data_IF_017118597624
#
_entry.id   IF_017118597624
#
_cell.length_a   1.000
_cell.length_b   1.000
_cell.length_c   1.000
_cell.angle_alpha   90.00
_cell.angle_beta   90.00
_cell.angle_gamma   90.00
#
_symmetry.space_group_name_H-M   'P 1'
#
loop_
_entity.id
_entity.type
_entity.pdbx_description
1 polymer ?
#
# COMPACT_ATOMS: atom_id res chain seq x y z
N UNK A 1 -2.95 11.98 39.20
CA UNK A 1 -2.73 11.93 38.17
C UNK A 1 -3.91 10.96 37.51
N UNK A 2 -5.13 11.50 37.07
CA UNK A 2 -6.40 10.44 36.74
C UNK A 2 -6.02 9.98 35.30
N UNK A 3 -5.76 8.78 35.26
CA UNK A 3 -5.47 8.40 33.74
C UNK A 3 -7.26 8.10 33.45
N UNK A 4 -7.87 8.74 32.75
CA UNK A 4 -8.65 8.72 31.94
C UNK A 4 -8.63 7.39 30.93
N UNK A 5 -8.95 6.33 31.56
CA UNK A 5 -9.03 5.01 30.69
C UNK A 5 -10.20 5.37 29.40
N UNK A 6 -9.55 5.24 28.11
CA UNK A 6 -10.67 5.40 27.05
C UNK A 6 -10.91 4.29 27.18
N UNK A 7 -12.64 4.98 26.66
CA UNK A 7 -13.83 4.01 26.71
C UNK A 7 -13.58 2.86 25.12
N UNK A 8 -13.93 1.85 25.71
CA UNK A 8 -13.91 1.58 24.28
C UNK A 8 -15.24 2.41 23.43
N UNK A 9 -15.07 2.67 21.90
CA UNK A 9 -15.31 3.01 21.27
C UNK A 9 -16.36 1.78 20.03
N UNK A 10 -17.69 2.30 20.22
CA UNK A 10 -18.38 1.19 19.12
C UNK A 10 -19.30 1.83 18.11
N UNK A 11 -19.68 1.50 16.44
CA UNK A 11 -20.36 1.90 15.69
C UNK A 11 -20.93 0.34 15.17
N UNK A 12 -22.55 1.29 15.32
CA UNK A 12 -23.86 0.01 14.98
C UNK A 12 -24.11 0.12 13.76
N UNK A 13 -24.45 -0.70 12.69
CA UNK A 13 -24.89 -0.43 11.62
C UNK A 13 -26.23 -1.72 10.84
N UNK A 14 -27.00 -1.12 10.22
CA UNK A 14 -27.72 -2.36 9.65
C UNK A 14 -27.15 -2.79 8.06
N UNK A 15 -27.08 -4.02 8.27
CA UNK A 15 -26.77 -4.30 6.60
C UNK A 15 -27.72 -5.30 6.26
N UNK A 16 -28.15 -5.75 4.60
CA UNK A 16 -29.30 -6.51 3.82
C UNK A 16 -28.62 -7.18 3.86
N UNK A 17 -28.70 -8.78 3.65
CA UNK A 17 -28.53 -9.97 2.92
C UNK A 17 -28.85 -10.46 1.51
N UNK A 18 -27.62 -10.30 1.07
CA UNK A 18 -28.18 -10.02 -0.81
C UNK A 18 -28.64 -11.36 -1.48
N UNK A 19 -28.85 -12.29 -0.16
CA UNK A 19 -29.76 -13.96 -0.85
C UNK A 19 -28.50 -14.60 -0.93
N UNK A 20 -26.59 -14.37 -1.38
CA UNK A 20 -26.30 -15.57 -1.82
C UNK A 20 -26.37 -17.10 -1.42
N UNK A 21 -26.19 -17.59 -2.54
CA UNK A 21 -26.06 -19.25 -1.61
C UNK A 21 -25.22 -19.94 -0.84
N UNK A 22 -26.06 -20.52 -0.34
CA UNK A 22 -24.38 -21.51 0.69
C UNK A 22 -23.33 -21.84 -0.17
N UNK A 23 -21.98 -21.63 -0.30
CA UNK A 23 -21.13 -21.96 -0.69
C UNK A 23 -20.51 -21.65 -2.12
N UNK A 24 -21.01 -20.76 -2.33
CA UNK A 24 -20.88 -19.26 -3.13
C UNK A 24 -19.46 -18.67 -3.21
N UNK A 25 -18.67 -17.85 -3.91
CA UNK A 25 -17.76 -17.26 -3.80
C UNK A 25 -18.46 -15.72 -3.25
N UNK A 26 -17.50 -15.47 -2.30
CA UNK A 26 -17.40 -13.65 -1.00
C UNK A 26 -16.55 -13.38 -1.87
N UNK A 27 -16.51 -12.10 -2.55
CA UNK A 27 -15.29 -11.75 -2.35
C UNK A 27 -15.63 -10.29 -1.15
N UNK A 28 -16.72 -9.34 -0.88
CA UNK A 28 -16.97 -8.44 -0.58
C UNK A 28 -18.02 -9.26 0.89
N UNK A 29 -17.80 -8.73 1.89
CA UNK A 29 -18.40 -8.44 3.45
C UNK A 29 -19.50 -7.47 3.45
N UNK A 30 -18.73 -6.49 2.98
CA UNK A 30 -19.64 -5.30 2.87
C UNK A 30 -19.68 -4.45 1.69
N UNK A 31 -21.19 -4.11 0.89
CA UNK A 31 -20.66 -3.21 0.01
C UNK A 31 -21.77 -2.34 0.19
N UNK A 32 -21.74 -0.77 -0.48
CA UNK A 32 -22.90 -0.10 -0.28
C UNK A 32 -24.13 -0.27 -0.78
N UNK A 33 -24.81 0.15 -0.64
CA UNK A 33 -26.59 0.84 -1.47
C UNK A 33 -26.28 1.16 -3.12
N UNK A 34 -25.20 1.46 -3.39
CA UNK A 34 -25.17 1.79 -5.04
C UNK A 34 -24.25 0.62 -5.41
N UNK A 35 -23.72 -0.17 -4.86
CA UNK A 35 -22.93 -1.60 -5.41
C UNK A 35 -23.58 -2.46 -6.50
N UNK A 36 -23.11 -2.91 -7.75
CA UNK A 36 -23.27 -3.56 -8.57
C UNK A 36 -22.96 -5.05 -8.46
N UNK A 37 -21.81 -5.31 -7.43
CA UNK A 37 -21.38 -6.17 -6.49
C UNK A 37 -22.27 -6.88 -5.59
N UNK A 38 -23.15 -7.02 -6.06
CA UNK A 38 -24.16 -7.38 -4.91
C UNK A 38 -24.48 -9.52 -5.12
N UNK A 39 -23.68 -9.72 -6.28
CA UNK A 39 -23.67 -11.27 -6.87
C UNK A 39 -22.78 -11.79 -5.81
N UNK A 40 -21.18 -10.90 -5.57
CA UNK A 40 -20.71 -11.59 -4.81
C UNK A 40 -20.17 -10.37 -3.61
N UNK A 41 -21.20 -10.17 -3.06
CA UNK A 41 -21.17 -9.83 -1.54
C UNK A 41 -22.31 -10.04 -0.50
N UNK A 42 -21.83 -10.48 0.52
CA UNK A 42 -22.84 -10.98 1.60
C UNK A 42 -24.45 -9.90 1.71
N UNK A 43 -23.37 -8.44 2.63
CA UNK A 43 -24.17 -7.75 2.74
C UNK A 43 -24.31 -6.34 1.46
N UNK A 44 -25.31 -5.47 1.79
CA UNK A 44 -25.53 -4.46 1.38
C UNK A 44 -25.87 -3.45 2.80
N UNK A 45 -25.13 -2.58 2.95
CA UNK A 45 -25.04 -1.46 3.92
C UNK A 45 -25.89 -0.23 3.58
N UNK A 46 -26.58 0.02 4.34
CA UNK A 46 -27.62 0.65 4.17
C UNK A 46 -27.38 2.20 3.57
N UNK A 47 -26.13 2.26 4.07
CA UNK A 47 -25.70 4.09 3.72
C UNK A 47 -24.50 3.61 2.95
N UNK A 48 -24.45 5.13 2.24
CA UNK A 48 -22.93 5.49 1.35
C UNK A 48 -21.57 5.03 2.50
N UNK A 49 -20.39 4.80 1.92
CA UNK A 49 -19.35 5.07 1.80
C UNK A 49 -18.84 6.04 2.92
N UNK A 50 -19.21 7.08 2.73
CA UNK A 50 -18.59 8.22 3.10
C UNK A 50 -19.37 8.79 4.06
N UNK A 51 -20.89 7.75 4.36
CA UNK A 51 -21.36 7.97 5.60
C UNK A 51 -21.27 7.42 6.85
N UNK A 52 -20.93 6.12 6.47
CA UNK A 52 -20.04 5.29 7.26
C UNK A 52 -18.58 5.38 7.69
N UNK A 53 -18.34 5.62 6.58
CA UNK A 53 -16.64 6.31 7.14
C UNK A 53 -17.05 7.41 8.20
N UNK A 54 -18.08 8.25 8.10
CA UNK A 54 -18.09 9.71 8.74
C UNK A 54 -18.67 9.10 10.31
N UNK A 55 -19.86 8.27 10.23
CA UNK A 55 -20.41 7.22 10.97
C UNK A 55 -19.34 6.84 12.23
N UNK A 56 -18.19 6.11 11.48
CA UNK A 56 -17.37 5.33 12.60
C UNK A 56 -16.51 6.61 13.24
N UNK A 57 -16.25 7.30 12.70
CA UNK A 57 -15.16 8.28 13.54
C UNK A 57 -15.98 9.37 14.06
N UNK A 58 -17.05 9.47 13.36
CA UNK A 58 -18.15 9.95 15.03
C UNK A 58 -18.48 9.39 16.39
N UNK A 59 -18.42 7.76 15.89
CA UNK A 59 -17.92 6.59 17.35
C UNK A 59 -16.61 6.74 17.92
N UNK A 60 -15.99 7.44 17.57
CA UNK A 60 -14.50 7.91 18.17
C UNK A 60 -13.89 7.23 17.78
N UNK A 61 -14.12 6.09 16.57
CA UNK A 61 -12.86 5.12 16.18
C UNK A 61 -12.16 5.96 15.03
N UNK A 62 -10.85 6.44 15.05
CA UNK A 62 -9.66 6.89 14.23
C UNK A 62 -9.60 6.43 13.04
N UNK A 63 -9.65 7.02 12.22
CA UNK A 63 -9.12 6.71 10.71
C UNK A 63 -7.40 6.54 10.76
N UNK A 64 -7.17 5.19 10.20
CA UNK A 64 -5.96 5.07 9.90
C UNK A 64 -5.25 5.72 8.45
N UNK A 65 -4.28 4.70 7.63
CA UNK A 65 -4.09 5.06 6.69
C UNK A 65 -4.20 3.67 5.70
N UNK A 66 -4.93 4.00 4.64
CA UNK A 66 -5.43 3.20 3.59
C UNK A 66 -4.00 2.76 2.30
N UNK A 67 -3.69 2.18 1.75
CA UNK A 67 -3.01 1.71 0.42
C UNK A 67 -2.73 2.95 -0.22
N UNK A 68 -1.57 3.46 -0.18
CA UNK A 68 -1.03 4.86 -1.49
C UNK A 68 -0.02 4.49 -1.66
N UNK A 69 -0.14 3.99 -3.13
CA UNK A 69 1.41 3.85 -3.56
C UNK A 69 2.08 5.09 -4.27
N UNK A 70 1.32 6.29 -4.19
CA UNK A 70 2.20 7.43 -4.56
C UNK A 70 2.94 7.91 -3.21
N UNK A 71 2.51 7.63 -2.31
CA UNK A 71 2.90 7.82 -0.72
C UNK A 71 3.67 6.57 -0.26
N UNK A 72 3.85 5.72 -1.13
CA UNK A 72 4.73 4.05 -0.56
C UNK A 72 3.89 3.90 0.60
N UNK A 73 2.46 3.91 1.18
CA UNK A 73 2.23 3.03 2.00
C UNK A 73 1.19 1.80 1.18
N UNK A 74 2.14 1.09 1.83
CA UNK A 74 1.96 -0.44 0.84
C UNK A 74 1.35 -1.47 1.49
N UNK A 75 1.44 -1.07 3.04
CA UNK A 75 0.60 -1.65 4.39
C UNK A 75 -0.27 -0.94 4.84
N UNK A 76 -1.51 -1.60 4.68
CA UNK A 76 -2.48 -0.75 5.27
C UNK A 76 -2.60 -0.87 6.91
N UNK A 77 -2.83 0.74 7.18
CA UNK A 77 -2.36 1.35 8.62
C UNK A 77 -4.08 1.82 9.25
N UNK A 78 -4.19 1.18 10.99
CA UNK A 78 -5.46 1.06 11.40
C UNK A 78 -5.67 1.07 12.77
N UNK A 79 -6.55 1.51 13.41
CA UNK A 79 -7.38 0.59 14.80
C UNK A 79 -7.75 -0.82 14.35
N UNK A 80 -7.26 -1.65 15.24
CA UNK A 80 -7.93 -2.93 14.86
C UNK A 80 -9.35 -2.79 15.87
N UNK A 81 -9.78 -3.50 15.17
CA UNK A 81 -11.74 -4.04 15.17
C UNK A 81 -12.00 -5.35 15.44
N UNK A 82 -13.11 -5.05 16.49
CA UNK A 82 -13.68 -6.52 16.47
C UNK A 82 -15.33 -6.10 15.76
N UNK A 83 -15.48 -7.39 15.21
CA UNK A 83 -17.10 -7.17 14.63
C UNK A 83 -17.89 -8.35 14.85
N UNK A 84 -18.82 -8.19 15.33
CA UNK A 84 -19.75 -8.87 15.69
C UNK A 84 -21.34 -8.71 14.74
N UNK A 85 -21.87 -9.32 14.49
CA UNK A 85 -21.54 -10.87 14.90
C UNK A 85 -20.35 -11.44 13.65
N UNK A 86 -19.52 -12.41 13.53
CA UNK A 86 -18.43 -12.66 13.57
C UNK A 86 -18.39 -13.27 12.12
N UNK A 87 -17.43 -12.74 11.40
CA UNK A 87 -17.03 -13.37 9.84
C UNK A 87 -17.62 -14.61 9.91
N UNK A 88 -16.75 -15.70 10.75
CA UNK A 88 -16.80 -16.77 10.67
C UNK A 88 -18.15 -17.13 10.90
N UNK A 89 -19.42 -16.51 11.46
CA UNK A 89 -20.77 -17.24 11.76
C UNK A 89 -21.40 -16.77 9.91
N UNK A 90 -20.53 -16.36 9.11
CA UNK A 90 -21.34 -16.12 8.06
C UNK A 90 -20.63 -16.72 6.93
N UNK A 91 -19.09 -17.08 6.94
CA UNK A 91 -18.50 -17.04 5.83
C UNK A 91 -17.34 -18.79 6.39
N UNK A 92 -17.42 -19.61 5.67
CA UNK A 92 -15.98 -20.64 5.42
C UNK A 92 -15.35 -20.14 4.59
N UNK A 93 -13.91 -20.27 5.57
CA UNK A 93 -12.35 -19.67 5.13
C UNK A 93 -11.24 -20.89 4.66
N UNK A 94 -11.14 -21.19 3.63
CA UNK A 94 -9.82 -22.18 3.11
C UNK A 94 -8.83 -21.07 2.26
N UNK A 95 -8.09 -20.58 3.36
CA UNK A 95 -6.80 -19.75 3.12
C UNK A 95 -6.06 -20.48 1.69
N UNK A 96 -4.91 -20.24 1.22
CA UNK A 96 -3.71 -20.67 0.53
C UNK A 96 -2.79 -20.72 1.33
N UNK A 97 -1.61 -21.58 1.52
CA UNK A 97 -0.22 -21.77 1.85
C UNK A 97 0.22 -20.59 2.22
N UNK A 98 0.67 -20.04 3.75
CA UNK A 98 1.22 -19.04 3.97
C UNK A 98 0.42 -17.36 4.52
N UNK A 99 -1.26 -17.58 4.25
CA UNK A 99 -2.21 -16.74 4.72
C UNK A 99 -3.04 -17.11 5.38
N UNK A 100 -2.57 -16.69 6.34
CA UNK A 100 -3.79 -16.20 8.17
C UNK A 100 -5.28 -15.68 8.10
N UNK A 101 -5.74 -15.97 8.72
CA UNK A 101 -7.02 -14.76 8.97
C UNK A 101 -6.45 -13.46 9.58
N UNK A 102 -6.26 -12.49 9.85
CA UNK A 102 -5.58 -11.38 10.46
C UNK A 102 -6.44 -10.43 10.80
N UNK A 103 -6.15 -9.13 12.06
CA UNK A 103 -7.25 -8.12 12.47
C UNK A 103 -7.58 -7.74 10.98
N UNK A 104 -9.42 -7.53 11.60
CA UNK A 104 -10.06 -6.14 11.25
C UNK A 104 -9.29 -4.56 11.24
N UNK A 105 -8.78 -4.11 10.34
CA UNK A 105 -8.36 -2.56 10.57
C UNK A 105 -9.53 -1.15 9.75
N UNK A 106 -9.56 -0.32 10.65
CA UNK A 106 -10.41 0.84 9.67
C UNK A 106 -9.47 1.62 9.34
N UNK A 107 -9.09 1.91 8.33
CA UNK A 107 -7.88 2.76 7.47
C UNK A 107 -8.97 3.84 6.62
N UNK A 108 -10.63 4.17 7.11
CA UNK A 108 -11.10 5.14 6.58
C UNK A 108 -10.99 5.10 5.13
N UNK A 109 -10.52 4.16 4.18
CA UNK A 109 -10.71 4.41 3.09
C UNK A 109 -9.83 5.21 1.96
N UNK A 110 -9.26 4.34 0.80
CA UNK A 110 -8.61 5.92 -0.03
C UNK A 110 -9.15 7.10 0.11
N UNK A 111 -8.49 8.01 -0.20
CA UNK A 111 -8.89 9.49 -0.74
C UNK A 111 -8.14 9.92 -1.56
N UNK A 112 -8.26 11.27 -2.31
CA UNK A 112 -8.29 12.45 -3.30
C UNK A 112 -7.24 13.14 -2.18
N UNK A 113 -6.62 14.26 -3.37
CA UNK A 113 -6.05 15.13 -2.67
C UNK A 113 -6.42 16.20 -1.96
N UNK A 114 -7.72 16.36 -2.20
CA UNK A 114 -8.87 17.34 -1.02
C UNK A 114 -9.01 16.45 -0.40
N UNK A 115 -8.84 15.06 -0.47
CA UNK A 115 -8.94 14.74 1.49
C UNK A 115 -10.53 13.59 1.43
N UNK A 116 -11.09 13.75 0.50
CA UNK A 116 -13.06 12.99 -0.44
C UNK A 116 -11.98 11.78 -0.25
N UNK A 117 -13.23 10.64 0.06
CA UNK A 117 -13.02 9.84 -0.48
C UNK A 117 -13.07 9.27 -1.89
N UNK A 118 -12.34 8.62 -2.68
CA UNK A 118 -12.43 8.32 -4.00
C UNK A 118 -13.76 7.87 -4.60
N UNK A 119 -14.40 8.45 -5.31
CA UNK A 119 -16.13 8.81 -5.36
C UNK A 119 -16.68 7.43 -6.18
N UNK A 120 -17.30 6.77 -5.54
CA UNK A 120 -18.10 5.69 -5.99
C UNK A 120 -18.48 5.75 -7.27
N UNK A 121 -17.86 6.33 -8.38
CA UNK A 121 -17.97 6.19 -9.93
C UNK A 121 -17.41 5.52 -10.59
N UNK A 122 -16.57 3.87 -9.90
CA UNK A 122 -16.40 3.00 -10.17
C UNK A 122 -17.23 1.82 -9.41
N UNK A 123 -17.30 0.53 -10.04
CA UNK A 123 -17.69 -0.61 -9.17
C UNK A 123 -17.29 -0.99 -7.99
N UNK A 124 -16.23 -0.72 -8.02
CA UNK A 124 -14.91 -1.15 -7.04
C UNK A 124 -15.28 0.26 -5.72
N UNK A 125 -15.52 1.31 -6.18
CA UNK A 125 -15.72 2.10 -5.24
C UNK A 125 -16.83 1.88 -4.35
N UNK A 126 -18.04 0.94 -4.16
CA UNK A 126 -19.07 0.79 -3.41
C UNK A 126 -18.45 -0.04 -2.15
N UNK A 127 -17.10 -0.19 -2.32
CA UNK A 127 -16.93 -1.60 -1.16
C UNK A 127 -16.52 -0.80 0.18
N UNK A 128 -17.39 -1.68 1.21
CA UNK A 128 -16.85 -1.42 2.56
C UNK A 128 -15.76 -2.15 3.31
N UNK A 129 -16.32 -3.73 3.21
CA UNK A 129 -15.13 -4.42 3.36
C UNK A 129 -15.00 -5.89 2.15
N UNK A 130 -13.81 -5.46 1.61
CA UNK A 130 -13.33 -6.28 0.60
C UNK A 130 -12.68 -7.84 1.65
N UNK A 131 -12.93 -8.75 1.27
CA UNK A 131 -11.63 -10.03 1.60
C UNK A 131 -10.68 -10.14 1.07
N UNK A 132 -10.23 -9.39 0.15
CA UNK A 132 -8.79 -9.07 -0.27
C UNK A 132 -8.52 -7.81 -0.17
N UNK A 133 -7.02 -7.32 -0.37
CA UNK A 133 -6.67 -5.82 -0.14
C UNK A 133 -7.15 -5.37 -1.29
N UNK A 134 -8.13 -4.36 -0.93
CA UNK A 134 -8.92 -3.47 -2.33
C UNK A 134 -8.21 -1.68 -1.06
N UNK A 135 -7.86 -1.17 -1.66
CA UNK A 135 -7.15 0.76 -0.99
C UNK A 135 -8.23 0.83 -1.11
N UNK A 136 -9.42 0.65 -1.36
CA UNK A 136 -10.54 2.06 -1.17
C UNK A 136 -11.77 1.26 -0.15
N UNK A 137 -11.40 0.31 0.44
CA UNK A 137 -12.16 -0.19 0.91
C UNK A 137 -11.91 0.16 2.65
N UNK A 138 -12.82 0.65 3.34
CA UNK A 138 -12.75 1.40 4.77
C UNK A 138 -12.51 -0.02 5.56
N UNK A 139 -12.48 -1.03 5.48
CA UNK A 139 -12.61 -2.08 6.01
C UNK A 139 -11.69 -2.90 5.46
N UNK A 140 -10.19 -3.19 5.85
CA UNK A 140 -9.55 -4.24 5.47
C UNK A 140 -8.95 -4.80 6.36
N UNK A 141 -8.27 -6.19 6.04
CA UNK A 141 -7.24 -7.25 6.94
C UNK A 141 -5.78 -6.47 6.98
N UNK A 142 -5.49 -6.73 8.45
CA UNK A 142 -4.16 -5.86 8.12
C UNK A 142 -3.25 -6.38 7.60
N UNK A 143 -3.24 -7.22 7.11
CA UNK A 143 -2.34 -8.14 6.18
C UNK A 143 -2.59 -7.70 4.75
N UNK A 144 -1.30 -8.24 3.98
CA UNK A 144 -1.52 -8.32 2.31
C UNK A 144 -2.31 -9.43 1.61
N UNK A 145 -3.11 -9.13 1.19
CA UNK A 145 -4.16 -10.59 0.29
C UNK A 145 -4.59 -9.89 -0.86
N UNK A 146 -3.06 -10.24 -2.07
CA UNK A 146 -3.48 -9.81 -3.61
C UNK A 146 -4.81 -10.69 -3.86
N UNK A 147 -5.68 -9.70 -4.67
CA UNK A 147 -7.03 -11.01 -5.20
C UNK A 147 -6.88 -11.79 -5.77
N UNK A 148 -6.40 -11.88 -6.52
CA UNK A 148 -5.70 -13.03 -7.37
C UNK A 148 -5.26 -14.41 -6.84
N UNK A 149 -4.74 -14.28 -5.30
CA UNK A 149 -4.41 -15.17 -4.32
C UNK A 149 -5.28 -15.75 -3.63
N UNK A 150 -5.80 -15.25 -3.13
CA UNK A 150 -7.34 -14.87 -1.80
C UNK A 150 -8.49 -15.23 -3.07
N UNK A 151 -8.40 -15.31 -3.96
CA UNK A 151 -10.12 -15.45 -5.18
C UNK A 151 -10.22 -17.05 -4.36
N UNK A 152 -11.60 -16.93 -4.33
CA UNK A 152 -12.23 -18.11 -3.99
C UNK A 152 -12.31 -18.78 -2.57
N UNK A 153 -11.10 -18.44 -1.83
CA UNK A 153 -10.25 -18.62 -0.64
C UNK A 153 -12.20 -18.19 0.72
N UNK A 154 -12.87 -17.49 0.22
CA UNK A 154 -14.07 -17.43 0.52
C UNK A 154 -15.74 -17.67 0.49
N UNK A 155 -16.28 -18.65 1.22
CA UNK A 155 -17.56 -18.58 0.72
C UNK A 155 -18.65 -18.44 1.45
N UNK A 156 -19.44 -18.61 1.17
CA UNK A 156 -20.87 -18.26 1.97
C UNK A 156 -21.27 -19.42 2.68
N UNK A 157 -21.23 -19.82 4.39
CA UNK A 157 -21.39 -20.83 4.93
C UNK A 157 -22.91 -21.32 5.58
N UNK A 158 -23.66 -20.49 5.18
CA UNK A 158 -25.03 -20.58 5.00
C UNK A 158 -25.68 -19.80 3.65
N UNK A 159 -26.41 -20.24 3.48
CA UNK A 159 -27.62 -19.37 2.62
C UNK A 159 -28.33 -18.38 3.40
N UNK A 160 -28.35 -17.30 3.08
CA UNK A 160 -29.31 -16.06 3.91
C UNK A 160 -30.22 -15.29 3.21
N UNK A 161 -31.51 -15.18 3.46
CA UNK A 161 -32.66 -14.90 2.57
C UNK A 161 -32.74 -13.71 2.00
N UNK A 162 -31.98 -13.52 0.99
CA UNK A 162 -32.16 -12.44 0.31
C UNK A 162 -33.44 -10.92 1.05
N UNK A 163 -32.75 -10.10 1.49
CA UNK A 163 -33.51 -9.02 2.08
C UNK A 163 -33.44 -9.32 3.68
N UNK A 164 -32.75 -9.69 4.05
CA UNK A 164 -32.86 -9.82 5.85
C UNK A 164 -31.93 -8.85 6.21
N UNK A 165 -32.61 -8.68 6.82
CA UNK A 165 -31.50 -7.38 8.06
C UNK A 165 -31.11 -7.91 9.41
N UNK A 166 -29.51 -8.04 8.96
CA UNK A 166 -28.44 -8.20 10.10
C UNK A 166 -28.49 -6.79 10.89
N UNK A 167 -27.93 -6.33 12.54
CA UNK A 167 -26.96 -5.81 12.85
C UNK A 167 -25.89 -5.79 13.17
N UNK A 168 -24.96 -5.34 13.03
CA UNK A 168 -23.16 -5.14 13.29
C UNK A 168 -22.62 -4.51 14.35
N UNK A 169 -22.10 -4.80 15.06
CA UNK A 169 -21.23 -3.21 15.66
C UNK A 169 -19.69 -3.86 15.34
N UNK A 170 -19.18 -2.78 15.21
CA UNK A 170 -17.82 -2.51 15.20
C UNK A 170 -17.25 -2.00 16.09
N UNK A 171 -16.25 -2.62 17.32
CA UNK A 171 -15.70 -2.22 17.83
C UNK A 171 -14.47 -1.93 18.33
N UNK A 172 -14.25 -0.19 18.81
CA UNK A 172 -12.36 -0.46 18.96
C UNK A 172 -12.02 -0.28 20.04
N UNK A 173 -11.03 -0.98 21.06
CA UNK A 173 -10.95 -1.18 22.74
C UNK A 173 -10.75 0.58 23.26
N UNK A 174 -10.26 1.49 22.35
CA UNK A 174 -10.37 2.92 23.00
C UNK A 174 -8.72 3.18 23.32
N UNK A 175 -7.76 2.50 23.20
CA UNK A 175 -6.20 1.81 23.68
C UNK A 175 -4.96 1.61 22.17
N UNK A 176 -5.66 0.16 22.17
CA UNK A 176 -4.37 0.05 20.91
C UNK A 176 -4.85 0.67 19.26
N UNK A 177 -3.67 1.18 19.18
CA UNK A 177 -3.55 2.20 18.15
C UNK A 177 -1.89 1.50 17.39
N UNK A 178 -1.74 1.63 16.52
CA UNK A 178 -0.02 1.82 15.52
C UNK A 178 0.47 2.52 16.44
N UNK A 179 1.93 2.03 16.50
CA UNK A 179 2.92 3.30 17.12
C UNK A 179 3.50 3.48 15.66
N UNK A 180 3.65 4.70 15.57
CA UNK A 180 4.05 5.52 14.39
C UNK A 180 6.09 6.05 15.06
N UNK A 181 6.94 5.31 14.31
CA UNK A 181 8.08 5.34 14.74
C UNK A 181 8.81 6.20 12.99
N UNK A 182 9.60 6.95 13.58
CA UNK A 182 10.52 7.36 12.28
C UNK A 182 12.01 6.72 12.80
N UNK A 183 12.73 6.20 11.85
CA UNK A 183 14.42 5.98 11.75
C UNK A 183 14.62 7.17 10.96
N UNK A 184 15.66 7.35 11.39
CA UNK A 184 17.05 8.63 10.75
C UNK A 184 18.18 7.65 10.52
N UNK A 185 18.29 7.13 9.22
CA UNK A 185 19.24 6.32 8.93
C UNK A 185 19.91 7.15 8.46
N UNK A 186 21.64 7.45 8.66
CA UNK A 186 22.90 7.82 9.10
C UNK A 186 24.28 6.79 8.38
N UNK A 187 25.33 7.58 7.97
CA UNK A 187 26.30 7.00 7.86
C UNK A 187 26.68 6.11 9.34
N UNK A 188 27.05 4.66 9.11
CA UNK A 188 27.27 4.10 10.51
C UNK A 188 26.01 3.72 11.25
N UNK A 189 25.28 4.37 11.28
CA UNK A 189 23.94 3.91 12.74
C UNK A 189 23.27 2.87 11.77
N UNK A 190 22.92 2.57 11.09
CA UNK A 190 21.71 1.62 10.59
C UNK A 190 21.53 0.27 11.63
N UNK A 191 22.54 -0.63 12.10
CA UNK A 191 22.67 -1.53 13.13
C UNK A 191 21.60 -0.54 14.21
N UNK A 192 22.27 0.24 14.67
CA UNK A 192 21.54 1.08 16.30
C UNK A 192 19.58 0.65 15.86
N UNK A 193 19.07 1.71 14.56
CA UNK A 193 17.85 1.90 14.14
C UNK A 193 17.14 0.53 14.29
N UNK A 194 17.88 -0.63 13.09
CA UNK A 194 17.68 -2.16 13.68
C UNK A 194 17.40 -2.31 14.81
N UNK A 195 17.84 -2.30 15.68
CA UNK A 195 17.81 -2.75 16.93
C UNK A 195 16.82 -2.28 17.62
N UNK A 196 16.75 -0.89 17.52
CA UNK A 196 15.55 -0.17 18.03
C UNK A 196 14.46 -0.52 17.69
N UNK A 197 13.98 -1.05 16.33
CA UNK A 197 12.62 -1.41 15.70
C UNK A 197 12.66 -3.02 16.93
N UNK A 198 13.59 -3.89 17.07
CA UNK A 198 13.45 -5.00 18.03
C UNK A 198 12.91 -4.43 19.33
N UNK A 199 13.59 -3.45 19.54
CA UNK A 199 13.19 -2.72 21.36
C UNK A 199 11.26 -2.52 21.49
N UNK A 200 10.77 -2.64 20.76
CA UNK A 200 9.42 -2.70 20.65
C UNK A 200 8.58 -3.53 21.04
N UNK A 201 9.71 -4.49 20.76
CA UNK A 201 8.43 -6.43 20.91
C UNK A 201 7.74 -6.30 20.46
N UNK A 202 5.87 -6.99 20.71
CA UNK A 202 5.09 -7.53 19.99
C UNK A 202 4.01 -6.18 19.66
N UNK A 203 4.69 -4.35 19.69
CA UNK A 203 3.72 -3.49 19.36
C UNK A 203 3.65 -3.77 17.72
N UNK A 204 2.51 -3.08 17.17
CA UNK A 204 2.22 -3.31 15.65
C UNK A 204 2.94 -1.72 15.46
N UNK A 205 3.57 -2.01 14.46
CA UNK A 205 4.64 -0.25 14.44
C UNK A 205 4.12 -0.04 12.77
N UNK A 206 4.39 0.97 12.56
CA UNK A 206 4.21 2.36 11.36
C UNK A 206 5.46 3.26 11.37
N UNK A 207 6.01 1.71 10.14
CA UNK A 207 7.39 3.05 10.73
C UNK A 207 8.05 3.43 9.10
N UNK A 208 8.42 5.03 9.63
CA UNK A 208 8.71 5.69 8.26
C UNK A 208 10.73 5.71 8.07
N UNK A 209 11.32 5.06 7.12
CA UNK A 209 12.37 4.80 7.42
C UNK A 209 12.87 6.15 6.07
N UNK A 210 13.83 6.80 7.31
CA UNK A 210 14.32 8.13 5.80
C UNK A 210 15.95 7.78 5.96
N UNK A 211 16.15 8.14 5.04
CA UNK A 211 18.18 8.05 4.20
C UNK A 211 18.69 8.97 4.02
N UNK A 212 18.86 9.57 5.01
CA UNK A 212 20.25 11.11 4.64
C UNK A 212 21.46 11.08 3.69
N UNK A 213 21.33 12.05 3.07
CA UNK A 213 22.25 12.55 1.77
C UNK A 213 23.51 12.09 2.22
N UNK A 214 24.40 11.89 3.60
CA UNK A 214 25.78 11.80 4.10
C UNK A 214 25.78 9.56 3.86
N UNK A 215 24.68 9.42 3.32
CA UNK A 215 24.47 7.74 3.37
C UNK A 215 25.79 7.20 1.80
N UNK A 216 26.09 6.32 1.91
CA UNK A 216 26.81 5.83 0.58
C UNK A 216 25.40 4.99 -0.35
N UNK A 217 25.37 4.94 -1.42
CA UNK A 217 24.47 3.56 -1.85
C UNK A 217 24.46 2.46 -1.26
N UNK A 218 25.42 1.61 -1.37
CA UNK A 218 25.75 0.88 -0.58
C UNK A 218 25.28 0.27 1.28
N UNK A 219 25.41 1.33 1.91
CA UNK A 219 24.89 1.76 3.13
C UNK A 219 23.25 1.54 3.05
N UNK A 220 22.68 2.13 2.25
CA UNK A 220 21.76 2.43 1.74
C UNK A 220 21.03 1.07 1.42
N UNK A 221 21.31 0.57 0.60
CA UNK A 221 21.39 -0.74 0.28
C UNK A 221 21.67 -1.92 1.40
N UNK A 222 22.38 -1.82 2.35
CA UNK A 222 22.53 -2.66 3.43
C UNK A 222 21.32 -2.63 4.43
N UNK A 223 21.06 -0.98 4.50
CA UNK A 223 20.11 -1.13 5.50
C UNK A 223 18.48 -1.21 5.12
N UNK A 224 18.36 -1.18 3.70
CA UNK A 224 16.97 -1.83 3.08
C UNK A 224 16.87 -3.18 2.75
N UNK A 225 17.81 -3.73 2.70
CA UNK A 225 17.94 -5.07 3.08
C UNK A 225 17.11 -5.66 4.65
N UNK A 226 18.13 -4.96 5.21
CA UNK A 226 17.72 -5.55 6.45
C UNK A 226 15.74 -5.12 7.12
N UNK A 227 15.88 -3.77 6.60
CA UNK A 227 14.25 -3.28 6.26
C UNK A 227 12.99 -4.30 5.67
N UNK A 228 13.53 -4.95 4.81
CA UNK A 228 13.02 -5.73 3.78
C UNK A 228 12.76 -7.18 4.75
N UNK A 229 13.78 -7.58 5.53
CA UNK A 229 13.93 -9.35 6.49
C UNK A 229 12.36 -8.46 7.44
N UNK A 230 12.11 -7.38 7.85
CA UNK A 230 11.58 -7.06 8.89
C UNK A 230 9.76 -6.75 8.48
N UNK A 231 9.84 -6.04 7.44
CA UNK A 231 8.67 -5.53 6.33
C UNK A 231 7.71 -6.39 6.63
N UNK A 232 6.71 -6.62 7.69
CA UNK A 232 5.57 -7.22 8.07
C UNK A 232 4.34 -6.95 8.16
N UNK A 233 3.22 -7.53 9.03
CA UNK A 233 2.33 -7.33 9.36
C UNK A 233 2.16 -6.15 10.67
N UNK A 234 3.19 -7.03 11.12
CA UNK A 234 3.19 -6.24 12.87
C UNK A 234 4.23 -5.15 12.80
N UNK A 235 5.22 -5.13 11.73
CA UNK A 235 6.21 -4.08 11.43
C UNK A 235 6.12 -3.25 9.69
N UNK A 236 5.66 -2.77 10.03
CA UNK A 236 4.61 -1.92 8.75
C UNK A 236 5.90 -0.88 7.97
N UNK A 237 6.54 -1.46 7.02
CA UNK A 237 7.67 -0.07 6.74
C UNK A 237 6.80 0.80 5.23
N UNK A 238 6.22 1.93 6.02
CA UNK A 238 5.75 2.55 4.53
C UNK A 238 6.09 4.11 4.65
N UNK A 239 5.87 4.99 3.70
CA UNK A 239 6.13 6.27 3.41
C UNK A 239 7.63 6.65 2.86
N UNK A 240 7.41 7.85 2.53
CA UNK A 240 8.65 8.44 2.25
C UNK A 240 8.64 10.03 2.87
N UNK A 241 9.73 10.49 3.27
CA UNK A 241 9.73 12.21 3.26
C UNK A 241 9.65 12.66 1.92
N UNK A 242 9.58 14.31 2.05
CA UNK A 242 9.73 14.97 1.20
C UNK A 242 10.79 14.76 0.33
N UNK A 243 11.21 13.92 -0.70
CA UNK A 243 12.52 14.13 -1.44
C UNK A 243 13.16 12.84 -1.50
N UNK A 244 12.60 12.34 -0.29
CA UNK A 244 13.35 11.17 -0.07
C UNK A 244 13.09 10.26 -1.22
N UNK A 245 13.92 8.87 -0.99
CA UNK A 245 13.59 7.33 -1.58
C UNK A 245 12.72 6.50 -0.51
N UNK A 246 11.99 5.71 -0.75
CA UNK A 246 11.46 4.71 -0.35
C UNK A 246 12.35 3.27 -0.08
N UNK A 247 12.65 2.38 0.83
CA UNK A 247 13.39 1.43 1.38
C UNK A 247 13.50 0.65 0.18
N UNK A 248 12.72 0.52 -0.79
CA UNK A 248 12.70 -0.57 -1.67
C UNK A 248 13.30 -0.31 -3.05
N UNK A 249 13.49 1.07 -2.98
CA UNK A 249 14.16 1.92 -4.36
C UNK A 249 16.12 1.30 -3.92
N UNK A 250 16.07 0.98 -3.08
CA UNK A 250 17.66 0.52 -3.28
C UNK A 250 17.59 -1.17 -3.42
N UNK A 251 16.63 -2.23 -3.55
CA UNK A 251 16.53 -3.46 -4.07
C UNK A 251 15.35 -3.43 -5.25
N UNK A 252 15.97 -3.03 -6.22
CA UNK A 252 15.51 -3.08 -7.73
C UNK A 252 15.43 -4.80 -7.73
N UNK A 253 14.57 -5.22 -8.79
CA UNK A 253 15.09 -6.80 -9.52
C UNK A 253 16.18 -6.51 -10.22
N UNK A 254 17.27 -7.60 -10.23
CA UNK A 254 18.59 -7.48 -11.09
C UNK A 254 17.65 -7.63 -12.65
N UNK A 255 16.96 -8.15 -12.85
CA UNK A 255 16.53 -8.63 -14.41
C UNK A 255 16.09 -7.11 -14.80
N UNK A 256 15.57 -6.41 -13.90
CA UNK A 256 15.40 -4.81 -14.83
C UNK A 256 16.56 -4.49 -14.94
N UNK A 257 17.71 -4.58 -14.99
CA UNK A 257 19.50 -3.88 -15.48
C UNK A 257 18.77 -4.14 -17.04
N UNK A 258 18.33 -5.29 -17.25
CA UNK A 258 18.26 -5.49 -19.21
C UNK A 258 16.51 -4.96 -18.89
N UNK A 259 16.67 -4.36 -20.42
CA UNK A 259 15.42 -3.48 -21.03
C UNK A 259 14.89 -4.57 -21.74
N UNK A 260 14.77 -5.27 -22.35
CA UNK A 260 13.99 -6.68 -22.99
C UNK A 260 13.16 -7.51 -21.55
N UNK A 261 13.70 -7.58 -20.08
CA UNK A 261 12.87 -8.10 -19.00
C UNK A 261 12.01 -7.26 -18.37
N UNK A 262 11.50 -6.05 -18.96
CA UNK A 262 10.94 -5.02 -18.19
C UNK A 262 9.60 -5.16 -18.78
N UNK A 263 8.62 -4.81 -18.47
CA UNK A 263 6.95 -4.65 -18.88
C UNK A 263 6.84 -3.41 -19.00
N UNK A 264 7.89 -2.52 -18.30
CA UNK A 264 7.60 -0.67 -19.03
C UNK A 264 9.29 -0.32 -19.00
N UNK A 265 9.22 0.82 -20.17
CA UNK A 265 10.73 1.31 -20.64
C UNK A 265 11.00 2.84 -19.59
N UNK A 266 11.16 2.66 -18.34
CA UNK A 266 11.55 3.81 -17.27
C UNK A 266 12.64 4.70 -18.26
N UNK A 267 13.16 5.83 -17.47
CA UNK A 267 14.01 6.75 -17.80
C UNK A 267 15.21 6.03 -16.86
N UNK A 268 16.12 5.95 -17.56
CA UNK A 268 17.72 5.60 -16.85
C UNK A 268 18.43 6.47 -16.70
N UNK A 269 18.89 6.93 -15.65
CA UNK A 269 19.83 7.86 -15.22
C UNK A 269 20.92 7.34 -14.78
N UNK A 270 22.26 7.61 -15.56
CA UNK A 270 23.55 7.42 -14.74
C UNK A 270 24.00 8.23 -14.45
N UNK A 271 24.54 8.22 -13.23
CA UNK A 271 25.43 9.33 -12.77
C UNK A 271 27.07 8.94 -13.29
N UNK A 272 27.66 10.02 -13.66
CA UNK A 272 29.13 10.04 -13.77
C UNK A 272 29.89 10.71 -12.98
N UNK A 273 31.11 10.54 -13.48
CA UNK A 273 31.89 11.63 -12.71
C UNK A 273 32.09 13.07 -12.89
N UNK A 274 32.03 13.29 -14.58
CA UNK A 274 32.39 14.48 -15.19
C UNK A 274 30.98 15.19 -15.52
N UNK A 275 29.72 14.12 -15.58
CA UNK A 275 28.47 14.81 -16.21
C UNK A 275 27.32 13.30 -16.36
N UNK A 276 26.18 13.37 -15.67
CA UNK A 276 25.23 12.67 -15.78
C UNK A 276 24.57 12.44 -16.87
N UNK A 277 23.84 11.28 -17.35
CA UNK A 277 23.50 11.08 -18.77
C UNK A 277 22.03 10.51 -18.44
N UNK A 278 21.03 11.34 -18.89
CA UNK A 278 19.54 10.87 -18.84
C UNK A 278 19.12 10.00 -20.43
N UNK A 279 18.66 9.19 -20.16
CA UNK A 279 18.33 8.44 -21.39
C UNK A 279 16.62 7.67 -21.41
N UNK A 280 15.81 8.19 -22.27
CA UNK A 280 14.36 7.89 -22.75
C UNK A 280 14.70 6.68 -23.77
N UNK A 281 13.66 5.79 -23.09
CA UNK A 281 13.92 4.39 -24.30
C UNK A 281 12.46 4.78 -25.02
N UNK A 282 12.91 4.95 -26.34
CA UNK A 282 11.39 4.91 -27.63
C UNK A 282 11.56 3.04 -27.51
N UNK A 283 9.97 3.03 -27.80
CA UNK A 283 9.63 2.00 -28.34
C UNK A 283 8.67 1.79 -29.44
N UNK A 284 9.49 1.28 -30.32
CA UNK A 284 8.72 1.00 -31.71
C UNK A 284 7.92 -0.21 -32.01
N UNK A 285 6.73 -0.07 -32.03
CA UNK A 285 5.76 -1.07 -31.96
C UNK A 285 5.42 -1.51 -33.98
N UNK A 286 6.16 -1.14 -34.45
CA UNK A 286 5.56 -1.11 -35.98
C UNK A 286 6.07 -2.18 -36.69
N UNK A 287 7.09 -3.14 -35.82
CA UNK A 287 7.29 -4.46 -36.66
C UNK A 287 6.28 -5.49 -36.50
N UNK A 288 6.79 -6.43 -36.95
CA UNK A 288 5.50 -7.93 -37.21
C UNK A 288 5.99 -8.66 -35.47
N UNK A 289 6.89 -8.18 -34.80
CA UNK A 289 7.42 -8.86 -33.41
C UNK A 289 6.31 -8.33 -32.27
N UNK A 290 6.04 -9.54 -31.63
CA UNK A 290 5.46 -9.20 -30.39
C UNK A 290 6.04 -8.27 -29.39
N UNK A 291 7.64 -8.27 -29.54
CA UNK A 291 8.26 -7.09 -29.08
C UNK A 291 8.43 -5.95 -29.27
N UNK A 292 8.35 -4.74 -28.72
CA UNK A 292 9.03 -3.36 -29.88
C UNK A 292 9.87 -3.69 -29.89
N UNK A 293 11.03 -2.85 -30.30
CA UNK A 293 12.32 -2.71 -30.34
C UNK A 293 12.73 -1.29 -30.22
N UNK A 294 13.50 -1.47 -29.00
CA UNK A 294 13.96 -0.57 -28.09
C UNK A 294 15.00 0.42 -28.36
N UNK A 295 14.83 1.51 -28.62
CA UNK A 295 16.26 2.64 -29.05
C UNK A 295 15.81 3.55 -27.87
N UNK A 296 17.35 3.32 -27.22
CA UNK A 296 17.99 4.73 -26.44
C UNK A 296 18.05 5.72 -27.11
N UNK A 297 17.28 7.10 -26.02
CA UNK A 297 17.32 8.11 -26.80
C UNK A 297 18.25 9.19 -25.67
N UNK A 298 19.38 9.81 -25.75
CA UNK A 298 19.93 10.83 -25.08
C UNK A 298 19.16 11.88 -24.80
N UNK A 299 18.54 12.13 -23.83
CA UNK A 299 18.12 13.47 -23.41
C UNK A 299 18.36 14.87 -22.19
N UNK A 300 17.96 16.12 -22.88
CA UNK A 300 18.56 16.81 -21.10
C UNK A 300 17.43 16.54 -20.23
N UNK A 301 17.49 17.01 -19.08
CA UNK A 301 16.40 16.74 -17.90
C UNK A 301 15.59 17.74 -18.07
N UNK A 302 15.56 19.17 -18.92
CA UNK A 302 14.84 20.02 -19.31
C UNK A 302 13.77 19.03 -20.25
N UNK A 303 14.55 18.13 -20.93
CA UNK A 303 13.26 18.11 -21.85
C UNK A 303 12.65 16.33 -21.27
N UNK A 304 13.11 15.67 -20.47
CA UNK A 304 12.11 14.80 -19.50
C UNK A 304 10.45 14.89 -19.48
N UNK A 305 10.07 16.15 -19.11
CA UNK A 305 9.22 16.75 -18.86
C UNK A 305 7.99 16.44 -20.35
N UNK A 306 8.70 16.12 -21.10
CA UNK A 306 8.09 15.81 -22.36
C UNK A 306 7.49 14.91 -22.47
N UNK A 307 8.03 14.04 -21.85
CA UNK A 307 7.75 12.42 -21.65
C UNK A 307 6.43 11.87 -20.42
N UNK A 308 5.54 12.35 -20.28
CA UNK A 308 4.68 12.35 -19.62
C UNK A 308 4.01 11.16 -18.75
N UNK A 309 4.50 10.13 -19.97
CA UNK A 309 3.83 8.65 -20.07
C UNK A 309 4.86 7.94 -18.88
N UNK A 310 5.79 8.03 -18.69
CA UNK A 310 7.21 8.02 -17.82
C UNK A 310 7.01 8.03 -16.37
N UNK A 311 6.37 7.11 -15.89
CA UNK A 311 6.50 7.02 -13.63
C UNK A 311 7.41 6.83 -12.88
N UNK A 312 8.33 5.80 -13.72
CA UNK A 312 9.29 5.35 -12.96
C UNK A 312 11.27 6.44 -13.48
N UNK A 313 11.84 6.12 -13.16
CA UNK A 313 13.40 6.22 -13.21
C UNK A 313 14.28 4.86 -12.29
N UNK A 314 15.32 4.32 -13.78
CA UNK A 314 16.32 3.76 -13.04
C UNK A 314 17.44 4.49 -12.64
N UNK A 315 18.39 4.91 -11.72
CA UNK A 315 19.33 5.58 -11.35
C UNK A 315 20.54 4.64 -10.99
N UNK A 316 21.33 4.51 -11.93
CA UNK A 316 22.73 3.39 -11.61
C UNK A 316 23.73 4.66 -11.05
N UNK A 317 24.38 3.97 -10.12
CA UNK A 317 25.12 4.90 -9.29
C UNK A 317 26.72 3.95 -8.84
N UNK A 318 27.60 4.43 -8.59
CA UNK A 318 28.81 3.85 -8.01
C UNK A 318 28.22 3.14 -6.41
N UNK A 319 28.97 2.14 -5.89
CA UNK A 319 28.42 1.96 -4.48
C UNK A 319 29.14 2.90 -3.74
N UNK A 320 29.92 3.62 -3.78
CA UNK A 320 30.64 4.95 -2.69
C UNK A 320 29.60 5.75 -3.08
N UNK A 321 29.05 6.15 -3.98
CA UNK A 321 28.30 7.10 -4.18
C UNK A 321 27.61 7.63 -3.11
N UNK A 322 27.86 9.14 -2.58
CA UNK A 322 26.90 9.77 -1.88
C UNK A 322 25.30 9.74 -2.11
N UNK A 323 24.52 9.63 -1.03
CA UNK A 323 22.64 9.60 -1.57
C UNK A 323 22.56 11.22 -1.63
N UNK A 324 22.65 12.13 -1.05
CA UNK A 324 22.99 13.73 -1.85
C UNK A 324 23.42 14.07 -3.00
N UNK A 325 24.35 13.30 -3.58
CA UNK A 325 24.14 13.44 -5.16
C UNK A 325 22.85 12.34 -6.22
N UNK A 326 22.35 11.70 -5.31
CA UNK A 326 20.94 11.29 -6.12
C UNK A 326 19.85 12.09 -5.40
N UNK A 327 19.76 12.29 -4.72
CA UNK A 327 18.66 13.67 -4.08
C UNK A 327 18.83 14.88 -4.79
N UNK A 328 20.13 15.23 -5.08
CA UNK A 328 19.96 16.26 -6.35
C UNK A 328 19.54 16.12 -7.50
N UNK A 329 20.41 14.69 -8.27
CA UNK A 329 19.66 14.62 -9.41
C UNK A 329 18.34 13.84 -9.81
N UNK A 330 17.71 13.49 -8.38
CA UNK A 330 16.26 13.43 -8.56
C UNK A 330 15.39 14.71 -8.71
N UNK A 331 15.82 15.97 -7.74
CA UNK A 331 15.52 17.41 -8.17
C UNK A 331 15.54 17.93 -9.63
N UNK A 332 16.30 17.55 -10.43
CA UNK A 332 16.57 17.63 -11.69
C UNK A 332 15.35 17.33 -12.20
N UNK A 333 14.94 16.34 -11.93
CA UNK A 333 13.75 15.92 -12.26
C UNK A 333 12.28 15.87 -11.92
N UNK A 334 12.29 17.11 -10.59
CA UNK A 334 11.19 17.30 -10.02
C UNK A 334 9.84 17.53 -10.88
N UNK A 335 10.02 18.50 -12.04
CA UNK A 335 8.43 18.78 -12.74
C UNK A 335 8.13 17.42 -13.55
N UNK A 336 8.70 16.15 -13.60
CA UNK A 336 8.62 15.10 -14.39
C UNK A 336 7.43 14.39 -13.78
N UNK A 337 6.88 13.30 -14.62
CA UNK A 337 5.56 12.37 -13.43
C UNK A 337 6.34 11.43 -13.02
N UNK A 338 7.73 11.40 -12.35
CA UNK A 338 8.19 10.14 -11.96
C UNK A 338 7.72 10.05 -10.33
N UNK A 339 7.49 9.06 -10.69
CA UNK A 339 6.74 8.63 -8.74
C UNK A 339 8.07 7.53 -8.32
N UNK A 340 8.03 6.68 -9.09
CA UNK A 340 8.86 6.04 -8.69
C UNK A 340 10.74 5.37 -9.09
N UNK A 341 11.28 5.23 -8.01
CA UNK A 341 12.71 5.90 -7.98
C UNK A 341 13.28 4.19 -7.65
N UNK A 342 14.45 3.77 -8.87
CA UNK A 342 15.29 3.02 -8.39
C UNK A 342 16.86 2.89 -8.49
N UNK A 343 17.44 2.40 -7.56
CA UNK A 343 18.87 2.59 -7.22
C UNK A 343 19.67 1.11 -7.86
N UNK A 344 19.94 1.13 -9.14
CA UNK A 344 21.03 0.19 -9.79
C UNK A 344 22.43 0.35 -8.94
N UNK A 345 23.29 -0.43 -7.94
CA UNK A 345 24.63 -0.13 -7.55
C UNK A 345 25.33 -1.01 -8.93
N UNK A 346 26.60 0.05 -9.19
CA UNK A 346 27.19 -0.26 -10.81
C UNK A 346 28.58 -0.47 -9.57
N UNK A 347 29.17 -1.71 -10.28
CA UNK A 347 30.28 -2.34 -10.07
C UNK A 347 31.31 -1.29 -10.65
#
# INVERSE_FOLDING_TARGET
MIALLAAACTYIFQATATGLEKGAPVEFLFVSKGSDRDYEALFIVDESVETFCKNIEKAGIPAGKAVDGKKCILWPIGVPLSLEPKMADFIETSLPDGYSPSDILYTGGARDEKGALYPESSNSHCSIFALYSLAHSPLVFSGIYPQGDVYGSYTAKKALKKGEKVTFRLTWDGKTKPLQVQLDFKSGNAKENILKLKSFGNRSLDVLAMFSGDMTVSEAKAAANALQALDSVQIKINGTNDNGLFYRAFLPLVKWSDRSERLLQPFELTLGDDKDELLYIEEDWSGESLNPKLTPKKISFTDAKKYKKTTTCFIYAKSDEKLSRIYEAKKQLAETSIINWYIFEKN
#
